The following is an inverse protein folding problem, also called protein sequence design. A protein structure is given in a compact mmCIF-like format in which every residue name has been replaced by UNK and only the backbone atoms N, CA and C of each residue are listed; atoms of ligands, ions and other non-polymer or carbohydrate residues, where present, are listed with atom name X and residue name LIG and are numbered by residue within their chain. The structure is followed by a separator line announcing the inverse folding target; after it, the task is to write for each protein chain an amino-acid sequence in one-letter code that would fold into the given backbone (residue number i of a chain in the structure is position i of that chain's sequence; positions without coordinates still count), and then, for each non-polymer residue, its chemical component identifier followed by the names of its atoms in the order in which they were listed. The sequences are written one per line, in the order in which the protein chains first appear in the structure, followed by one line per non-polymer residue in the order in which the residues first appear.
data_IF_176323812128
#
_entry.id   IF_176323812128
#
_cell.length_a   1.000
_cell.length_b   1.000
_cell.length_c   1.000
_cell.angle_alpha   90.00
_cell.angle_beta   90.00
_cell.angle_gamma   90.00
#
_symmetry.space_group_name_H-M   'P 1'
#
loop_
_entity.id
_entity.type
_entity.pdbx_description
1 polymer ?
#
# COMPACT_ATOMS: atom_id res chain seq x y z
N UNK A 1 8.51 1.66 -6.26
CA UNK A 1 7.64 2.65 -5.17
C UNK A 1 6.85 3.16 -5.24
N UNK A 2 5.97 3.82 -4.28
CA UNK A 2 4.47 4.73 -4.69
C UNK A 2 5.16 6.07 -4.21
N UNK A 3 4.90 6.79 -5.48
CA UNK A 3 5.07 8.73 -5.27
C UNK A 3 3.77 8.82 -6.14
N UNK A 4 3.18 9.93 -5.37
CA UNK A 4 2.05 10.88 -6.22
C UNK A 4 1.41 10.14 -6.47
N UNK A 5 1.08 8.97 -5.09
CA UNK A 5 -0.39 8.04 -5.83
C UNK A 5 -0.03 7.23 -6.97
N UNK A 6 1.21 7.39 -7.86
CA UNK A 6 1.33 5.95 -8.71
C UNK A 6 2.51 4.92 -8.08
N UNK A 7 2.20 4.06 -8.54
CA UNK A 7 3.14 2.67 -8.46
C UNK A 7 4.34 3.08 -9.51
N UNK A 8 5.77 3.08 -9.37
CA UNK A 8 6.86 3.44 -10.31
C UNK A 8 7.15 2.57 -10.18
N UNK A 9 7.99 1.20 -11.35
CA UNK A 9 9.31 0.34 -11.37
C UNK A 9 10.69 1.36 -11.52
N UNK A 10 11.76 0.67 -10.77
CA UNK A 10 12.52 1.33 -10.84
C UNK A 10 13.90 0.53 -11.25
N UNK A 11 14.70 1.25 -12.41
CA UNK A 11 15.46 0.57 -13.13
C UNK A 11 16.99 1.46 -12.41
N UNK A 12 17.85 0.60 -12.18
CA UNK A 12 19.75 1.06 -11.31
C UNK A 12 19.95 1.15 -12.34
N UNK A 13 21.14 2.20 -11.98
CA UNK A 13 21.52 3.06 -12.79
C UNK A 13 23.22 2.61 -13.03
N UNK A 14 23.51 1.38 -13.51
CA UNK A 14 24.51 0.51 -13.14
C UNK A 14 24.85 -0.55 -11.94
N UNK A 15 25.89 -0.16 -11.66
CA UNK A 15 26.07 -0.81 -10.21
C UNK A 15 26.08 0.14 -9.12
N UNK A 16 25.33 1.47 -9.03
CA UNK A 16 25.30 2.28 -8.66
C UNK A 16 24.66 2.41 -7.66
N UNK A 17 24.36 3.09 -6.13
CA UNK A 17 22.85 3.23 -5.41
C UNK A 17 21.98 4.36 -5.71
N UNK A 18 21.78 4.88 -7.33
CA UNK A 18 21.26 5.31 -8.52
C UNK A 18 20.39 4.41 -8.90
N UNK A 19 18.98 5.26 -9.18
CA UNK A 19 17.60 4.65 -9.64
C UNK A 19 17.08 5.52 -10.43
N UNK A 20 16.54 5.40 -11.49
CA UNK A 20 15.21 5.79 -12.44
C UNK A 20 13.78 5.29 -12.23
N UNK A 21 12.73 6.21 -12.81
CA UNK A 21 11.78 5.51 -12.96
C UNK A 21 12.03 4.58 -14.49
N UNK A 22 11.56 3.74 -14.19
CA UNK A 22 11.15 3.21 -15.64
C UNK A 22 10.42 3.42 -17.12
N UNK A 23 9.24 4.28 -16.77
CA UNK A 23 9.15 5.62 -17.37
C UNK A 23 9.74 6.89 -17.38
N UNK A 24 10.92 7.00 -17.25
CA UNK A 24 12.43 8.02 -17.28
C UNK A 24 11.33 9.32 -17.61
N UNK A 25 11.23 10.12 -16.10
CA UNK A 25 10.82 11.10 -16.49
C UNK A 25 11.21 12.14 -16.05
N UNK A 26 12.73 11.87 -15.65
CA UNK A 26 14.23 13.34 -15.13
C UNK A 26 13.83 12.75 -13.44
N UNK A 27 13.31 12.16 -13.18
CA UNK A 27 13.67 11.89 -11.42
C UNK A 27 14.23 11.22 -11.16
N UNK A 28 15.23 11.76 -10.43
CA UNK A 28 16.57 10.66 -9.39
C UNK A 28 15.89 10.08 -8.34
N UNK A 29 16.61 9.09 -8.20
CA UNK A 29 16.10 8.14 -6.63
C UNK A 29 17.14 7.61 -6.75
N UNK A 30 17.81 7.72 -5.00
CA UNK A 30 19.16 7.36 -4.27
C UNK A 30 19.02 6.64 -3.62
N UNK A 31 19.39 5.20 -3.02
CA UNK A 31 19.29 4.70 -1.76
C UNK A 31 20.63 5.20 -1.11
N UNK A 32 20.15 5.09 0.14
CA UNK A 32 21.47 5.54 0.58
C UNK A 32 21.55 4.50 1.97
N UNK A 33 22.12 5.01 3.28
CA UNK A 33 22.62 3.70 4.25
C UNK A 33 23.47 5.21 5.06
N UNK A 34 23.24 3.87 6.43
CA UNK A 34 23.52 4.72 7.76
C UNK A 34 22.70 5.64 8.50
N UNK A 35 21.47 5.55 8.53
CA UNK A 35 20.70 6.67 9.08
C UNK A 35 20.26 5.23 10.63
N UNK A 36 19.78 5.91 11.60
CA UNK A 36 19.36 5.34 12.86
C UNK A 36 18.10 5.03 12.66
N UNK A 37 17.57 4.28 12.12
CA UNK A 37 16.02 4.21 11.61
C UNK A 37 15.77 2.47 11.94
N UNK A 38 16.78 1.74 12.38
CA UNK A 38 16.38 0.55 12.95
C UNK A 38 16.39 -0.34 11.86
N UNK A 39 16.39 -0.59 10.96
CA UNK A 39 17.11 -1.22 9.30
C UNK A 39 18.20 -1.54 9.88
N UNK A 40 18.86 -2.83 9.29
CA UNK A 40 20.15 -3.49 9.34
C UNK A 40 21.57 -2.35 9.16
N UNK A 41 21.56 -1.82 7.96
CA UNK A 41 22.42 -0.68 8.14
C UNK A 41 21.87 0.44 7.71
N UNK A 42 20.85 0.91 7.78
CA UNK A 42 19.81 1.85 7.93
C UNK A 42 19.62 2.46 6.77
N UNK A 43 18.90 1.91 5.67
CA UNK A 43 18.81 1.96 4.54
C UNK A 43 17.60 3.40 4.13
N UNK A 44 17.65 4.00 3.78
CA UNK A 44 16.76 5.53 3.18
C UNK A 44 16.94 5.89 1.60
N UNK A 45 15.58 6.54 1.25
CA UNK A 45 15.49 6.69 -0.33
C UNK A 45 15.27 8.63 -0.28
N UNK A 46 15.98 9.01 -1.25
CA UNK A 46 15.91 10.18 -1.62
C UNK A 46 15.72 9.90 -3.02
N UNK A 47 14.38 11.01 -3.26
CA UNK A 47 14.05 10.85 -4.39
C UNK A 47 13.47 12.93 -4.77
N UNK A 48 14.70 13.01 -5.76
CA UNK A 48 14.70 14.34 -6.26
C UNK A 48 13.87 14.02 -7.75
N UNK A 49 12.54 15.23 -7.47
CA UNK A 49 11.89 15.49 -9.22
C UNK A 49 12.66 16.51 -9.63
N UNK A 50 12.38 16.84 -11.11
CA UNK A 50 13.16 18.12 -12.11
C UNK A 50 12.37 19.01 -11.83
N UNK A 51 11.64 19.82 -10.86
CA UNK A 51 11.29 21.01 -9.73
C UNK A 51 12.53 20.75 -8.98
N UNK A 52 13.45 19.71 -8.45
CA UNK A 52 14.26 20.27 -7.78
C UNK A 52 13.78 19.79 -6.22
N UNK A 53 12.92 19.24 -6.16
CA UNK A 53 12.41 18.78 -4.68
C UNK A 53 12.65 18.00 -4.55
N UNK A 54 12.70 17.54 -2.84
CA UNK A 54 13.56 16.58 -2.65
C UNK A 54 12.87 15.71 -1.74
N UNK A 55 12.31 14.83 -1.51
CA UNK A 55 11.37 13.70 -1.18
C UNK A 55 12.54 12.43 -0.16
N UNK A 56 12.42 12.27 1.03
CA UNK A 56 12.88 11.79 1.96
C UNK A 56 12.11 10.67 2.37
N UNK A 57 12.22 9.48 1.95
CA UNK A 57 11.62 8.30 2.41
C UNK A 57 12.50 7.48 3.70
N UNK A 58 11.79 7.14 4.84
CA UNK A 58 12.67 5.93 6.09
C UNK A 58 13.87 6.50 6.56
N UNK A 59 14.39 8.15 6.41
CA UNK A 59 15.44 8.16 7.78
C UNK A 59 15.30 8.52 8.62
N UNK A 60 13.85 8.54 9.53
CA UNK A 60 13.43 8.53 10.43
C UNK A 60 13.87 9.83 11.77
N UNK A 61 15.01 9.90 11.33
CA UNK A 61 15.73 11.27 12.16
C UNK A 61 16.46 12.63 10.82
N UNK A 62 14.93 13.21 10.76
CA UNK A 62 15.30 14.13 9.94
C UNK A 62 15.94 15.77 10.45
N UNK A 63 16.57 15.62 11.46
CA UNK A 63 17.35 16.41 12.06
C UNK A 63 16.53 18.00 12.75
N UNK A 64 17.47 19.37 12.87
CA UNK A 64 16.23 20.48 12.88
C UNK A 64 15.64 20.65 14.20
N UNK A 65 15.80 19.98 15.38
CA UNK A 65 14.76 20.00 16.60
C UNK A 65 13.40 18.92 16.60
N UNK A 66 13.22 18.61 15.23
CA UNK A 66 12.18 17.67 15.34
C UNK A 66 12.48 15.97 15.72
N UNK A 67 11.39 15.86 16.59
CA UNK A 67 11.50 14.51 16.81
C UNK A 67 11.30 13.27 16.09
N UNK A 68 11.79 11.96 16.32
CA UNK A 68 11.95 11.19 15.34
C UNK A 68 10.29 10.66 14.80
N UNK A 69 10.54 10.29 13.55
CA UNK A 69 9.46 10.09 12.49
C UNK A 69 8.70 8.68 12.54
N UNK A 70 9.68 8.06 13.22
CA UNK A 70 8.89 6.70 13.13
C UNK A 70 8.67 6.03 11.71
N UNK A 71 9.11 6.81 10.58
CA UNK A 71 9.17 6.05 9.14
C UNK A 71 9.01 4.88 8.80
N UNK A 72 10.11 4.13 9.78
CA UNK A 72 10.66 2.77 8.79
C UNK A 72 9.99 1.55 9.34
N UNK A 73 9.22 0.81 8.86
CA UNK A 73 8.56 -0.59 9.34
C UNK A 73 10.34 -1.64 8.96
N UNK A 74 9.70 -2.36 9.68
CA UNK A 74 11.37 -3.67 10.09
C UNK A 74 10.55 -5.38 10.15
N UNK A 75 10.99 -6.10 9.83
CA UNK A 75 10.71 -7.16 10.19
C UNK A 75 11.67 -8.07 10.28
N UNK A 76 12.35 -9.05 10.85
CA UNK A 76 13.13 -10.07 10.62
C UNK A 76 13.23 -10.83 9.60
N UNK A 77 14.62 -11.08 8.93
CA UNK A 77 14.83 -11.87 7.74
C UNK A 77 16.22 -12.30 7.90
N UNK A 78 16.20 -13.61 6.71
CA UNK A 78 17.43 -13.98 6.55
C UNK A 78 18.13 -14.24 5.53
N UNK A 79 19.65 -13.31 4.84
CA UNK A 79 19.98 -13.93 3.92
C UNK A 79 20.27 -14.91 3.53
N UNK A 80 19.78 -15.64 2.24
CA UNK A 80 19.80 -16.98 2.24
C UNK A 80 21.02 -17.16 0.47
N UNK A 81 21.52 -16.39 -0.10
CA UNK A 81 22.52 -16.65 -0.85
C UNK A 81 23.88 -16.25 -0.44
N UNK A 82 25.18 -16.47 -1.11
CA UNK A 82 26.37 -15.60 -0.58
C UNK A 82 26.77 -14.32 -1.60
N UNK A 83 27.03 -13.27 -1.03
CA UNK A 83 27.11 -11.82 -1.37
C UNK A 83 25.58 -11.17 -1.31
N UNK A 84 24.57 -11.53 -0.06
CA UNK A 84 23.75 -10.42 0.33
C UNK A 84 23.63 -10.40 1.49
N UNK A 85 23.18 -9.08 2.22
CA UNK A 85 23.42 -8.37 3.25
C UNK A 85 22.67 -9.77 4.05
N UNK A 86 24.06 -9.80 5.49
CA UNK A 86 23.54 -10.63 6.32
C UNK A 86 23.57 -12.42 5.92
N UNK A 87 24.31 -12.44 5.03
CA UNK A 87 23.96 -14.41 4.61
C UNK A 87 25.21 -14.84 5.51
N UNK A 88 25.07 -15.82 6.10
CA UNK A 88 26.08 -16.57 6.61
C UNK A 88 26.10 -18.06 6.41
N UNK A 89 26.93 -18.64 6.71
CA UNK A 89 27.13 -20.52 6.38
C UNK A 89 26.14 -21.03 6.78
N UNK A 90 25.91 -20.98 8.08
CA UNK A 90 25.02 -21.22 9.34
C UNK A 90 23.77 -21.28 8.96
N UNK A 91 22.20 -21.45 8.12
CA UNK A 91 21.17 -20.56 8.07
C UNK A 91 21.22 -19.97 9.74
N UNK A 92 20.78 -20.47 10.58
CA UNK A 92 20.96 -19.68 11.86
C UNK A 92 21.42 -18.46 11.83
N UNK A 93 22.64 -18.14 11.83
CA UNK A 93 23.63 -17.22 11.71
C UNK A 93 22.96 -15.86 10.24
N UNK A 94 22.74 -16.62 9.19
CA UNK A 94 22.21 -15.70 8.31
C UNK A 94 21.17 -14.62 8.84
N UNK A 95 20.72 -14.78 10.05
CA UNK A 95 19.45 -13.18 10.34
C UNK A 95 20.39 -11.90 10.26
N UNK A 96 19.69 -10.82 9.23
CA UNK A 96 19.64 -9.76 9.85
C UNK A 96 20.33 -9.00 10.99
N UNK A 97 21.32 -9.16 11.42
CA UNK A 97 22.15 -9.03 13.08
C UNK A 97 21.36 -8.95 14.18
N UNK A 98 22.13 -8.84 15.14
CA UNK A 98 22.04 -8.91 16.10
C UNK A 98 20.98 -8.01 16.54
N UNK A 99 19.62 -8.40 16.72
CA UNK A 99 18.46 -7.34 17.48
C UNK A 99 18.19 -6.04 16.61
N UNK A 100 18.86 -7.02 15.17
CA UNK A 100 18.64 -6.03 13.67
C UNK A 100 17.27 -6.40 13.01
N UNK A 101 16.58 -5.73 12.29
CA UNK A 101 15.83 -6.46 11.43
C UNK A 101 15.51 -5.61 10.08
N UNK A 102 15.05 -6.00 9.13
CA UNK A 102 15.40 -5.11 7.76
C UNK A 102 13.92 -4.44 7.56
N UNK A 103 14.10 -3.15 6.95
CA UNK A 103 13.43 -2.34 6.14
C UNK A 103 12.27 -2.91 5.42
N UNK A 104 10.98 -3.46 5.44
CA UNK A 104 10.02 -3.92 4.73
C UNK A 104 9.18 -2.52 3.78
N UNK A 105 9.09 -1.27 4.57
CA UNK A 105 8.55 -0.24 4.28
C UNK A 105 9.44 1.10 4.85
N UNK A 106 9.67 1.64 3.89
CA UNK A 106 9.93 3.44 3.90
C UNK A 106 8.70 4.06 3.95
N UNK A 107 8.01 4.65 4.94
CA UNK A 107 7.59 5.86 4.59
C UNK A 107 8.06 7.24 4.12
N UNK A 108 7.27 8.34 3.64
CA UNK A 108 7.50 9.66 3.56
C UNK A 108 7.74 10.18 4.81
N UNK A 109 8.79 10.87 4.84
CA UNK A 109 9.36 11.28 6.57
C UNK A 109 9.82 13.64 6.09
N UNK A 110 10.31 13.17 5.06
CA UNK A 110 10.91 14.80 4.80
C UNK A 110 10.46 14.92 3.40
N UNK A 111 9.98 16.31 3.16
CA UNK A 111 9.80 17.09 1.43
C UNK A 111 10.92 18.32 2.21
N UNK A 112 11.85 18.45 1.07
CA UNK A 112 12.06 19.92 0.68
C UNK A 112 12.02 20.54 -0.33
N UNK A 113 11.69 21.70 -0.49
CA UNK A 113 11.49 22.33 -1.66
C UNK A 113 13.19 23.07 -2.17
N UNK A 114 13.13 23.92 -3.50
CA UNK A 114 14.83 24.72 -3.51
C UNK A 114 14.41 26.24 -3.00
N UNK A 115 13.48 26.38 -2.04
CA UNK A 115 14.03 27.35 -1.05
C UNK A 115 14.13 27.10 0.11
N UNK A 116 13.89 25.75 0.71
CA UNK A 116 14.39 25.68 1.56
C UNK A 116 13.00 25.14 2.79
N UNK A 117 11.41 25.49 2.23
CA UNK A 117 10.81 25.02 2.75
C UNK A 117 10.28 23.76 3.37
N UNK A 118 9.68 23.46 4.26
CA UNK A 118 10.23 21.82 4.49
C UNK A 118 8.52 21.31 5.03
N UNK A 119 8.74 20.12 4.78
CA UNK A 119 7.21 19.36 5.18
C UNK A 119 7.85 17.97 5.83
N UNK A 120 7.12 17.81 7.14
CA UNK A 120 8.00 16.67 7.46
C UNK A 120 6.18 15.42 8.13
N UNK A 121 6.54 13.95 7.88
CA UNK A 121 5.30 13.67 8.33
C UNK A 121 5.57 12.26 9.23
N UNK A 122 5.04 12.34 10.51
CA UNK A 122 4.95 11.96 11.46
C UNK A 122 4.44 10.34 11.60
N UNK A 123 4.48 9.25 11.77
CA UNK A 123 4.33 7.98 12.00
C UNK A 123 3.84 7.52 13.41
N UNK A 124 2.77 6.30 13.29
CA UNK A 124 2.82 5.41 14.55
C UNK A 124 3.31 3.94 13.97
N UNK A 125 3.84 3.25 14.38
CA UNK A 125 3.94 2.04 13.80
C UNK A 125 3.27 1.21 14.95
N UNK A 126 2.56 0.19 14.22
CA UNK A 126 1.64 -1.13 14.95
C UNK A 126 2.93 -2.24 15.04
N UNK A 127 3.20 -3.20 16.00
CA UNK A 127 3.54 -4.33 16.17
C UNK A 127 3.02 -5.36 16.23
N UNK A 128 3.95 -6.47 15.81
CA UNK A 128 3.43 -8.18 16.29
C UNK A 128 4.27 -8.90 16.40
N UNK A 129 4.31 -9.83 16.67
CA UNK A 129 4.88 -11.19 17.00
C UNK A 129 4.97 -12.36 15.72
N UNK A 130 5.43 -13.00 15.70
CA UNK A 130 5.77 -14.63 15.04
C UNK A 130 6.94 -15.33 15.45
N UNK A 131 6.48 -16.69 15.21
CA UNK A 131 6.91 -17.79 14.96
C UNK A 131 8.65 -17.73 14.18
N UNK A 132 9.02 -16.84 14.64
CA UNK A 132 10.15 -17.22 13.37
C UNK A 132 11.21 -18.61 13.49
N UNK A 133 11.15 -19.50 12.40
CA UNK A 133 11.74 -20.76 12.02
C UNK A 133 11.34 -21.67 13.34
N UNK A 134 9.29 -21.09 13.22
CA UNK A 134 8.80 -22.11 14.07
C UNK A 134 8.96 -22.21 15.43
N UNK A 135 9.84 -20.92 15.87
CA UNK A 135 9.98 -21.18 17.81
C UNK A 135 8.94 -20.54 18.30
N UNK A 136 7.82 -21.43 18.54
CA UNK A 136 6.53 -20.78 19.20
C UNK A 136 6.66 -20.02 21.25
N UNK A 137 8.15 -20.87 21.37
CA UNK A 137 8.47 -20.44 22.76
C UNK A 137 9.15 -18.64 22.70
N UNK A 138 9.57 -18.48 21.64
CA UNK A 138 10.33 -17.33 21.89
C UNK A 138 9.96 -16.93 20.83
N UNK A 139 8.83 -16.18 20.25
CA UNK A 139 8.22 -15.38 19.22
C UNK A 139 8.85 -14.27 19.14
N UNK A 140 8.95 -13.53 17.58
CA UNK A 140 9.63 -12.22 17.70
C UNK A 140 9.01 -10.95 17.16
N UNK A 141 9.59 -9.43 17.60
CA UNK A 141 8.39 -8.59 17.30
C UNK A 141 8.82 -7.97 15.65
N UNK A 142 7.90 -7.25 15.36
CA UNK A 142 8.57 -6.58 13.88
C UNK A 142 7.05 -5.25 13.86
N UNK A 143 7.57 -4.39 12.61
CA UNK A 143 6.35 -3.75 12.64
C UNK A 143 5.22 -3.99 11.35
N UNK A 144 3.97 -4.82 11.96
CA UNK A 144 3.49 -5.33 10.99
C UNK A 144 2.28 -4.16 10.24
N UNK A 145 2.64 -2.88 10.70
CA UNK A 145 1.69 -1.70 9.84
C UNK A 145 2.00 -0.38 10.35
N UNK A 146 2.07 0.47 9.60
CA UNK A 146 2.27 2.22 9.87
C UNK A 146 1.35 2.64 9.51
N UNK A 147 0.79 3.80 10.25
CA UNK A 147 -0.11 5.22 9.67
C UNK A 147 0.50 6.07 9.92
N UNK A 148 0.25 7.61 9.12
CA UNK A 148 0.68 9.11 10.02
C UNK A 148 -0.32 9.69 10.81
N UNK A 149 0.39 10.06 11.85
CA UNK A 149 -0.21 10.42 12.76
C UNK A 149 -0.45 12.66 12.70
N UNK A 150 1.09 12.71 12.10
CA UNK A 150 1.38 14.57 11.53
C UNK A 150 1.57 14.67 10.31
N UNK A 151 1.53 15.81 9.93
CA UNK A 151 1.91 16.54 8.78
C UNK A 151 1.98 17.64 8.96
N UNK A 152 3.24 17.70 9.80
CA UNK A 152 3.55 19.28 9.57
C UNK A 152 4.49 20.57 8.58
N UNK A 153 3.90 21.34 8.52
CA UNK A 153 4.06 22.12 6.98
C UNK A 153 4.63 23.74 7.60
N UNK A 154 5.68 24.16 6.24
CA UNK A 154 5.80 25.88 6.39
C UNK A 154 6.85 26.00 7.75
N UNK A 155 7.65 24.88 7.60
CA UNK A 155 8.83 25.30 8.23
C UNK A 155 10.02 25.40 7.19
N UNK A 156 11.25 25.86 8.32
CA UNK A 156 12.31 26.17 7.00
C UNK A 156 13.78 25.22 7.53
N UNK A 157 14.67 24.58 6.97
CA UNK A 157 15.34 23.57 7.03
C UNK A 157 16.43 23.55 7.82
N UNK A 158 16.42 25.30 9.02
CA UNK A 158 17.79 25.69 10.06
C UNK A 158 16.69 25.13 11.47
N UNK A 159 15.29 25.29 11.51
CA UNK A 159 14.62 24.85 12.47
C UNK A 159 12.82 24.30 12.22
N UNK A 160 13.13 23.03 12.69
CA UNK A 160 12.13 21.85 12.20
C UNK A 160 11.39 22.04 13.43
N UNK A 161 11.38 22.23 14.47
CA UNK A 161 10.40 22.40 15.93
C UNK A 161 9.44 23.91 15.58
N UNK A 162 9.21 24.37 14.90
CA UNK A 162 8.47 25.52 14.72
C UNK A 162 7.10 25.53 13.41
N UNK A 163 6.31 23.96 13.22
CA UNK A 163 5.46 24.10 12.26
C UNK A 163 4.71 25.59 12.05
N UNK A 164 4.48 26.34 10.87
CA UNK A 164 3.21 27.02 10.61
C UNK A 164 2.25 26.47 10.59
N UNK A 165 2.13 25.20 10.24
CA UNK A 165 0.70 24.71 10.47
C UNK A 165 1.04 22.75 10.22
N UNK A 166 -0.21 22.44 11.01
CA UNK A 166 0.00 20.81 11.21
C UNK A 166 -1.45 20.07 10.68
N UNK A 167 -1.25 19.01 10.02
CA UNK A 167 -2.48 18.63 9.74
C UNK A 167 -2.40 16.98 10.91
N UNK A 168 -3.15 16.80 11.63
CA UNK A 168 -3.03 15.80 12.59
C UNK A 168 -4.53 14.70 12.80
N UNK A 169 -4.03 13.23 12.58
CA UNK A 169 -4.58 12.15 12.32
C UNK A 169 -4.84 11.77 13.46
N UNK A 170 -6.54 11.13 13.84
CA UNK A 170 -6.90 10.72 14.57
C UNK A 170 -7.79 9.58 14.67
N UNK A 171 -7.07 8.25 14.84
CA UNK A 171 -7.63 6.68 14.71
C UNK A 171 -8.15 6.54 15.70
N UNK A 172 -9.09 5.70 15.08
CA UNK A 172 -9.96 4.38 16.19
C UNK A 172 -9.85 3.24 15.82
N UNK A 173 -10.18 2.15 17.03
CA UNK A 173 -10.44 0.80 16.64
C UNK A 173 -11.04 0.53 15.26
N UNK A 174 -11.03 -0.33 14.45
CA UNK A 174 -11.78 -0.78 13.66
C UNK A 174 -13.02 -1.37 13.65
N UNK A 175 -13.18 -1.98 14.97
CA UNK A 175 -14.60 -2.32 15.65
C UNK A 175 -15.57 -0.82 15.65
N UNK A 176 -16.84 -1.34 15.32
CA UNK A 176 -18.05 0.03 15.52
C UNK A 176 -18.84 -0.64 16.24
N UNK A 177 -19.06 -1.78 17.28
CA UNK A 177 -19.71 -2.13 18.10
C UNK A 177 -20.46 -0.96 19.22
N UNK A 178 -19.55 -1.00 20.13
CA UNK A 178 -19.48 0.04 21.20
C UNK A 178 -17.98 0.11 21.91
N UNK A 179 -17.72 1.69 22.46
CA UNK A 179 -16.64 1.88 23.07
C UNK A 179 -16.16 0.13 23.74
N UNK A 180 -16.70 0.02 25.01
CA UNK A 180 -16.44 -1.54 25.95
C UNK A 180 -15.89 -3.03 24.63
N UNK A 181 -16.94 -2.80 24.13
CA UNK A 181 -16.73 -4.13 22.73
C UNK A 181 -15.14 -3.97 21.60
N UNK A 182 -15.26 -2.80 21.36
CA UNK A 182 -14.06 -2.63 20.77
C UNK A 182 -12.89 -1.99 21.40
N UNK A 183 -12.87 -2.02 22.54
CA UNK A 183 -11.52 -2.15 23.79
C UNK A 183 -10.36 -2.56 23.29
N UNK A 184 -9.32 -1.81 22.72
CA UNK A 184 -8.03 -2.50 22.59
C UNK A 184 -7.82 -3.89 23.13
N UNK A 185 -8.06 -4.01 24.15
CA UNK A 185 -7.63 -4.83 25.25
C UNK A 185 -8.79 -6.10 25.12
N UNK A 186 -9.80 -6.08 24.44
CA UNK A 186 -10.36 -7.41 23.45
C UNK A 186 -9.87 -7.32 22.62
N UNK A 187 -9.47 -6.70 21.56
CA UNK A 187 -8.61 -7.33 20.76
C UNK A 187 -7.28 -7.83 20.93
N UNK A 188 -6.92 -7.57 21.82
CA UNK A 188 -5.40 -8.15 22.11
C UNK A 188 -6.06 -9.74 22.67
N UNK A 189 -7.33 -9.85 23.12
CA UNK A 189 -7.32 -11.68 23.84
C UNK A 189 -7.38 -12.77 22.65
N UNK A 190 -5.88 -13.12 21.94
CA UNK A 190 -5.49 -13.51 21.61
C UNK A 190 -5.76 -15.06 21.30
N UNK A 191 -6.15 -15.76 22.43
CA UNK A 191 -6.95 -16.99 23.04
C UNK A 191 -8.61 -16.81 22.85
N UNK A 192 -9.05 -15.99 22.83
CA UNK A 192 -10.39 -15.50 22.80
C UNK A 192 -11.18 -15.14 21.25
N UNK A 193 -11.24 -16.10 20.00
CA UNK A 193 -12.28 -15.76 19.18
C UNK A 193 -13.15 -14.72 19.43
N UNK A 194 -14.17 -14.89 20.46
CA UNK A 194 -15.42 -13.68 20.90
C UNK A 194 -14.69 -12.66 20.90
N UNK A 195 -13.72 -12.21 21.55
CA UNK A 195 -13.57 -10.90 22.04
C UNK A 195 -12.85 -10.40 20.85
N UNK A 196 -12.21 -10.78 19.89
CA UNK A 196 -11.72 -10.12 18.65
C UNK A 196 -12.89 -10.09 17.44
N UNK A 197 -13.58 -10.98 17.52
CA UNK A 197 -14.58 -11.05 16.64
C UNK A 197 -15.30 -9.75 16.00
N UNK A 198 -15.42 -8.22 16.69
CA UNK A 198 -16.57 -7.60 16.66
C UNK A 198 -15.16 -6.55 15.49
N UNK A 199 -14.20 -7.31 15.38
CA UNK A 199 -13.16 -6.67 13.99
C UNK A 199 -13.56 -7.44 12.62
N UNK A 200 -14.62 -7.52 11.96
CA UNK A 200 -14.85 -8.00 11.13
C UNK A 200 -14.15 -8.12 9.75
N UNK A 201 -13.37 -7.17 9.69
CA UNK A 201 -12.26 -7.32 8.72
C UNK A 201 -10.81 -7.27 8.69
N UNK A 202 -11.01 -7.15 10.22
CA UNK A 202 -8.95 -7.26 10.32
C UNK A 202 -8.55 -8.51 10.86
N UNK A 203 -7.99 -9.57 10.56
CA UNK A 203 -7.16 -10.90 11.01
C UNK A 203 -6.65 -11.16 12.15
N UNK A 204 -7.86 -10.79 13.33
CA UNK A 204 -7.43 -11.28 14.78
C UNK A 204 -7.01 -12.25 15.22
N UNK A 205 -7.49 -13.76 14.43
CA UNK A 205 -6.58 -14.52 14.42
C UNK A 205 -5.06 -14.40 14.09
N UNK A 206 -4.47 -13.81 13.33
CA UNK A 206 -3.33 -13.42 13.06
C UNK A 206 -2.02 -12.30 14.14
N UNK A 207 -3.06 -11.86 15.22
CA UNK A 207 -2.94 -11.21 16.61
C UNK A 207 -1.93 -12.15 17.39
N UNK A 208 -0.73 -11.83 17.66
CA UNK A 208 0.33 -12.40 18.29
C UNK A 208 1.38 -11.84 19.38
N UNK A 209 1.25 -12.36 20.52
CA UNK A 209 1.96 -11.11 22.06
C UNK A 209 3.34 -11.99 21.78
N UNK A 210 4.21 -11.56 22.41
CA UNK A 210 5.48 -12.43 23.03
C UNK A 210 5.66 -13.17 23.93
N UNK A 211 4.63 -13.64 24.40
CA UNK A 211 4.07 -14.48 25.18
C UNK A 211 3.12 -16.12 24.98
N UNK A 212 2.87 -15.74 23.18
CA UNK A 212 2.07 -16.53 23.02
C UNK A 212 2.63 -17.73 21.80
N UNK A 213 2.34 -19.04 22.54
CA UNK A 213 2.75 -20.51 21.99
C UNK A 213 2.00 -20.80 20.67
N UNK A 214 0.92 -19.81 19.84
CA UNK A 214 0.10 -20.36 18.99
C UNK A 214 0.81 -19.12 17.64
N UNK A 215 2.15 -18.12 18.13
CA UNK A 215 1.92 -17.02 17.03
C UNK A 215 1.91 -18.33 15.47
N UNK A 216 1.58 -17.42 14.45
CA UNK A 216 1.82 -18.01 12.98
C UNK A 216 3.30 -18.04 12.66
N UNK A 217 3.89 -19.06 12.12
CA UNK A 217 5.28 -19.12 11.63
C UNK A 217 5.69 -17.84 10.62
N UNK A 218 4.87 -17.16 10.03
CA UNK A 218 5.16 -15.92 8.93
C UNK A 218 4.74 -14.58 9.52
N UNK A 219 5.40 -13.54 9.80
CA UNK A 219 4.78 -12.10 9.59
C UNK A 219 3.53 -12.02 8.81
N UNK A 220 2.83 -10.92 9.39
CA UNK A 220 1.33 -10.48 8.68
C UNK A 220 0.98 -9.57 8.80
N UNK A 221 0.27 -8.30 7.50
CA UNK A 221 0.72 -7.10 7.66
C UNK A 221 -0.74 -6.75 7.57
N UNK A 222 -0.94 -6.17 8.65
CA UNK A 222 -2.67 -5.87 8.75
C UNK A 222 -2.71 -4.32 9.76
N UNK A 223 -3.93 -4.08 9.83
CA UNK A 223 -4.50 -2.41 11.00
C UNK A 223 -5.41 -3.27 11.63
N UNK A 224 -5.71 -2.88 12.74
CA UNK A 224 -6.77 -2.87 13.51
C UNK A 224 -7.23 -1.69 13.58
N UNK A 225 -6.76 -0.48 13.17
CA UNK A 225 -7.15 0.92 12.99
C UNK A 225 -7.90 1.66 12.02
N UNK A 226 -9.19 2.77 11.98
CA UNK A 226 -9.46 2.90 11.49
C UNK A 226 -8.87 4.68 11.39
N UNK A 227 -9.12 5.63 9.91
CA UNK A 227 -9.36 6.90 10.25
C UNK A 227 -10.26 7.33 10.55
N UNK A 228 -10.78 8.08 11.89
CA UNK A 228 -11.82 8.79 12.57
C UNK A 228 -11.97 10.18 12.75
N UNK A 229 -10.76 11.27 12.69
CA UNK A 229 -11.13 12.53 12.15
C UNK A 229 -9.77 12.75 11.71
N UNK A 230 -9.66 14.15 10.70
CA UNK A 230 -8.29 14.69 10.11
C UNK A 230 -8.60 16.33 11.12
N UNK A 231 -7.90 16.57 11.77
CA UNK A 231 -7.46 18.01 12.03
C UNK A 231 -6.83 18.86 11.57
N UNK A 232 -7.19 20.00 10.62
CA UNK A 232 -5.86 20.90 10.28
C UNK A 232 -5.73 22.20 11.53
N UNK A 233 -4.32 22.51 11.44
CA UNK A 233 -3.58 23.56 12.63
C UNK A 233 -3.25 24.40 11.58
N UNK A 234 -3.39 25.56 12.32
CA UNK A 234 -2.15 26.69 11.94
C UNK A 234 -1.91 27.99 12.92
N UNK A 235 -0.70 28.74 12.27
CA UNK A 235 -0.68 29.73 13.23
C UNK A 235 -1.78 30.71 13.16
N UNK A 236 -2.30 31.45 13.76
CA UNK A 236 -3.28 32.44 13.58
C UNK A 236 -3.32 34.17 14.56
N UNK A 237 -3.77 34.78 13.90
CA UNK A 237 -3.70 36.00 14.84
C UNK A 237 -4.45 35.83 15.96
N UNK A 238 -3.94 36.32 17.33
CA UNK A 238 -4.25 36.26 18.74
C UNK A 238 -4.73 34.66 19.20
N UNK A 239 -4.11 33.98 18.63
CA UNK A 239 -3.27 32.54 18.97
C UNK A 239 -2.53 32.17 19.25
N UNK A 240 -1.60 31.84 20.58
CA UNK A 240 -0.49 31.24 20.79
C UNK A 240 -0.28 29.99 20.54
N UNK A 241 0.83 29.55 19.58
CA UNK A 241 0.68 28.40 19.08
C UNK A 241 -0.19 28.34 17.60
N UNK A 242 -0.42 26.76 17.68
CA UNK A 242 -1.48 26.43 16.39
C UNK A 242 -3.20 26.41 16.64
N UNK A 243 -3.76 27.51 16.22
CA UNK A 243 -4.84 27.02 16.03
C UNK A 243 -6.22 26.19 15.33
N UNK A 244 -6.69 25.56 16.11
CA UNK A 244 -7.83 24.64 15.19
C UNK A 244 -8.47 25.69 14.05
N UNK A 245 -8.46 25.03 12.52
CA UNK A 245 -8.91 25.14 11.05
C UNK A 245 -10.48 24.45 11.19
N UNK A 246 -9.68 23.02 10.35
CA UNK A 246 -10.69 22.11 10.08
C UNK A 246 -10.89 21.03 10.79
N UNK A 247 -12.26 20.32 11.20
CA UNK A 247 -12.16 19.01 11.63
C UNK A 247 -12.44 18.35 10.61
N UNK A 248 -12.40 17.26 9.55
CA UNK A 248 -13.17 16.11 9.45
C UNK A 248 -13.11 14.90 10.05
N UNK A 249 -14.54 14.87 10.29
CA UNK A 249 -15.07 13.82 10.52
C UNK A 249 -15.76 12.63 9.78
N UNK A 250 -15.06 11.43 9.55
CA UNK A 250 -15.26 10.19 9.17
C UNK A 250 -16.10 9.26 9.64
N UNK A 251 -17.35 9.33 8.67
CA UNK A 251 -18.36 8.50 9.34
C UNK A 251 -18.26 7.05 8.57
N UNK A 252 -18.29 5.83 9.29
CA UNK A 252 -17.80 4.82 8.56
C UNK A 252 -18.64 3.71 9.31
N UNK A 253 -19.38 2.87 8.27
CA UNK A 253 -19.72 1.56 9.09
C UNK A 253 -19.70 0.02 8.49
N UNK A 254 -20.01 -0.93 8.62
CA UNK A 254 -19.94 -2.30 8.14
C UNK A 254 -21.28 -2.56 7.45
N UNK A 255 -21.66 -2.50 6.56
CA UNK A 255 -23.08 -2.90 5.72
C UNK A 255 -23.41 -4.19 5.72
N UNK A 256 -23.77 -5.26 6.73
CA UNK A 256 -23.65 -6.76 7.16
C UNK A 256 -24.30 -7.34 5.61
N UNK A 257 -25.71 -6.79 5.63
CA UNK A 257 -26.48 -6.97 4.70
C UNK A 257 -26.69 -6.44 2.97
N UNK A 258 -25.10 -6.47 3.02
CA UNK A 258 -24.29 -6.36 1.68
C UNK A 258 -23.70 -7.22 1.49
N UNK A 259 -23.39 -8.09 2.75
CA UNK A 259 -22.40 -9.37 2.26
C UNK A 259 -22.93 -10.66 2.94
N UNK A 260 -22.31 -11.91 2.13
CA UNK A 260 -22.65 -13.47 2.50
C UNK A 260 -21.74 -13.53 3.43
N UNK A 261 -20.71 -12.83 3.51
CA UNK A 261 -19.22 -13.12 4.39
C UNK A 261 -19.11 -11.63 5.48
N UNK A 262 -18.00 -11.82 5.73
CA UNK A 262 -17.56 -10.35 6.67
C UNK A 262 -17.68 -9.25 6.31
N UNK A 263 -18.68 -8.52 6.46
CA UNK A 263 -18.67 -6.96 5.84
C UNK A 263 -16.83 -6.65 5.68
N UNK A 264 -17.13 -5.48 4.59
CA UNK A 264 -16.06 -4.44 4.47
C UNK A 264 -15.94 -2.89 5.32
N UNK A 265 -15.15 -2.29 5.91
CA UNK A 265 -15.60 -0.95 6.35
C UNK A 265 -15.85 -0.34 5.12
N UNK A 266 -17.45 0.54 5.15
CA UNK A 266 -17.93 1.55 3.88
C UNK A 266 -17.28 2.70 4.54
N UNK A 267 -16.98 3.74 4.43
CA UNK A 267 -17.21 5.34 4.36
C UNK A 267 -18.21 5.79 3.81
N UNK A 268 -19.28 6.02 4.52
CA UNK A 268 -20.77 7.00 4.25
C UNK A 268 -20.23 8.60 4.09
N UNK A 269 -19.70 8.72 4.80
CA UNK A 269 -19.62 10.37 4.98
C UNK A 269 -18.23 11.10 5.48
N UNK A 270 -18.02 12.13 5.34
CA UNK A 270 -17.23 13.03 5.52
C UNK A 270 -17.90 14.26 5.75
N UNK A 271 -17.74 15.08 7.35
CA UNK A 271 -18.26 16.13 7.70
C UNK A 271 -17.06 17.03 8.11
N UNK A 272 -17.32 18.04 7.52
CA UNK A 272 -16.49 19.57 7.87
C UNK A 272 -16.87 20.38 8.94
N UNK A 273 -15.92 20.25 10.42
CA UNK A 273 -16.48 21.57 10.84
C UNK A 273 -15.32 22.70 10.50
N UNK A 274 -16.27 23.80 10.36
CA UNK A 274 -14.96 25.05 10.79
C UNK A 274 -14.53 25.84 11.90
N UNK A 275 -13.72 26.35 12.23
CA UNK A 275 -13.21 27.30 13.93
C UNK A 275 -12.59 28.32 13.14
N UNK A 276 -13.11 29.43 13.53
CA UNK A 276 -12.93 30.76 13.52
C UNK A 276 -11.56 30.49 14.44
N UNK A 277 -10.20 32.00 14.50
CA UNK A 277 -9.59 32.31 15.46
C UNK A 277 -10.27 32.43 17.20
N UNK A 278 -9.58 31.61 18.07
CA UNK A 278 -9.97 31.40 19.37
C UNK A 278 -11.61 30.54 19.86
N UNK A 279 -11.96 30.32 18.80
CA UNK A 279 -13.19 29.18 18.71
C UNK A 279 -13.13 27.95 19.99
N UNK A 280 -13.96 28.25 20.60
CA UNK A 280 -13.96 26.76 21.49
C UNK A 280 -14.50 25.33 20.77
N UNK A 281 -15.56 26.29 19.76
CA UNK A 281 -17.23 25.26 19.60
C UNK A 281 -17.17 25.41 17.83
N UNK A 282 -16.71 24.65 17.00
CA UNK A 282 -16.36 24.93 15.44
C UNK A 282 -18.44 25.11 14.81
N UNK A 283 -18.14 25.30 13.81
CA UNK A 283 -19.65 25.44 12.52
C UNK A 283 -19.47 24.56 11.55
N UNK A 284 -20.25 23.90 11.93
CA UNK A 284 -20.32 22.39 10.73
C UNK A 284 -20.90 23.47 9.61
N UNK A 285 -20.19 23.16 8.49
CA UNK A 285 -19.92 23.36 7.22
C UNK A 285 -21.11 23.00 6.16
N UNK A 286 -21.81 21.57 5.90
CA UNK A 286 -22.57 21.26 5.85
C UNK A 286 -23.43 20.04 6.48
N UNK A 287 -24.53 20.04 6.89
CA UNK A 287 -25.33 18.75 7.92
C UNK A 287 -25.00 17.55 7.26
N UNK A 288 -24.97 17.36 5.78
CA UNK A 288 -24.92 16.30 5.14
C UNK A 288 -23.56 16.12 4.71
N UNK A 289 -22.76 16.67 4.63
CA UNK A 289 -21.21 16.68 4.38
C UNK A 289 -21.21 15.98 2.86
N UNK A 290 -19.76 15.68 2.50
CA UNK A 290 -19.87 15.03 1.09
C UNK A 290 -20.17 13.23 1.92
N UNK A 291 -21.11 12.68 1.23
CA UNK A 291 -21.76 11.18 1.35
C UNK A 291 -21.67 10.54 0.42
N UNK A 292 -20.65 9.34 0.73
CA UNK A 292 -20.92 8.31 -0.66
C UNK A 292 -22.13 6.37 -0.54
N UNK A 293 -23.14 6.62 -1.66
CA UNK A 293 -23.78 5.68 -1.41
C UNK A 293 -23.09 4.61 -2.65
N UNK A 294 -23.63 3.05 -2.43
CA UNK A 294 -23.38 1.70 -3.20
C UNK A 294 -23.83 2.43 -4.38
N UNK A 295 -22.69 1.67 -5.20
CA UNK A 295 -23.43 1.49 -6.80
C UNK A 295 -24.57 0.23 -7.31
N UNK A 296 -25.88 0.66 -8.01
CA UNK A 296 -27.04 0.58 -8.04
C UNK A 296 -27.42 -0.32 -9.32
N UNK A 297 -27.11 -1.38 -10.05
CA UNK A 297 -27.36 -1.32 -11.45
C UNK A 297 -28.76 -1.66 -11.39
N UNK A 298 -29.39 -0.49 -12.40
CA UNK A 298 -30.27 -0.28 -12.34
C UNK A 298 -31.29 -1.25 -13.33
N UNK A 299 -32.92 -1.81 -13.09
CA UNK A 299 -33.35 -2.38 -14.18
C UNK A 299 -32.88 -1.81 -15.40
N UNK A 300 -32.62 -1.05 -15.62
CA UNK A 300 -32.58 -0.32 -17.42
C UNK A 300 -30.89 -0.16 -18.06
N UNK A 301 -29.74 -0.56 -17.38
CA UNK A 301 -28.67 -0.68 -17.01
C UNK A 301 -28.41 -2.21 -18.52
N UNK A 302 -27.28 -1.65 -19.64
CA UNK A 302 -26.84 -2.77 -19.89
C UNK A 302 -25.69 -3.42 -18.96
N UNK A 303 -25.26 -3.09 -18.23
CA UNK A 303 -24.47 -4.03 -17.25
C UNK A 303 -25.38 -5.04 -16.22
N UNK A 304 -26.62 -4.82 -16.42
CA UNK A 304 -27.54 -5.66 -15.94
C UNK A 304 -27.31 -7.11 -15.37
N UNK A 305 -27.17 -7.71 -16.81
CA UNK A 305 -26.71 -8.93 -16.94
C UNK A 305 -25.28 -9.39 -16.55
N UNK A 306 -24.15 -8.78 -16.49
CA UNK A 306 -22.97 -8.83 -15.93
C UNK A 306 -22.68 -8.16 -14.75
N UNK A 307 -23.19 -7.46 -14.03
CA UNK A 307 -22.95 -6.81 -12.68
C UNK A 307 -24.22 -7.08 -11.95
N UNK A 308 -24.99 -8.31 -12.01
CA UNK A 308 -26.10 -8.52 -11.55
C UNK A 308 -26.55 -8.10 -9.94
N UNK A 309 -25.03 -7.84 -9.18
CA UNK A 309 -25.30 -8.04 -7.96
C UNK A 309 -24.43 -6.67 -7.57
N UNK A 310 -25.35 -6.11 -6.32
CA UNK A 310 -24.94 -4.80 -6.11
C UNK A 310 -23.36 -4.57 -5.32
N UNK A 311 -22.62 -5.95 -5.78
CA UNK A 311 -20.96 -5.86 -5.12
C UNK A 311 -20.72 -6.83 -6.79
N UNK A 312 -19.00 -6.03 -6.49
CA UNK A 312 -18.45 -6.82 -8.02
C UNK A 312 -17.64 -8.12 -7.24
N UNK A 313 -17.20 -9.31 -8.17
CA UNK A 313 -16.55 -10.10 -7.82
C UNK A 313 -15.37 -9.25 -7.92
N UNK A 314 -14.39 -9.96 -6.73
CA UNK A 314 -12.90 -9.16 -6.57
C UNK A 314 -12.05 -10.41 -6.54
N UNK A 315 -12.92 -11.74 -6.26
CA UNK A 315 -11.80 -13.15 -5.81
C UNK A 315 -11.52 -13.61 -7.83
N UNK A 316 -9.89 -13.36 -7.72
CA UNK A 316 -9.91 -14.65 -9.06
C UNK A 316 -9.84 -15.36 -8.66
N UNK A 317 -11.02 -16.56 -9.71
CA UNK A 317 -11.53 -17.99 -9.27
C UNK A 317 -10.40 -18.89 -10.01
N UNK A 318 -9.93 -19.76 -9.56
CA UNK A 318 -8.68 -20.91 -10.07
C UNK A 318 -9.27 -21.40 -11.46
N UNK A 319 -10.82 -21.90 -11.32
CA UNK A 319 -11.22 -22.40 -12.08
C UNK A 319 -13.07 -22.21 -11.81
N UNK A 320 -13.24 -23.37 -13.00
CA UNK A 320 -15.08 -23.63 -12.74
C UNK A 320 -15.32 -24.18 -11.39
N UNK A 321 -14.18 -24.86 -10.77
CA UNK A 321 -14.74 -25.64 -9.25
C UNK A 321 -14.26 -24.89 -8.26
N UNK A 322 -13.80 -24.13 -8.45
CA UNK A 322 -12.99 -23.19 -6.99
C UNK A 322 -14.10 -23.04 -6.09
N UNK A 323 -14.35 -23.78 -5.05
CA UNK A 323 -15.19 -23.77 -3.79
C UNK A 323 -14.95 -22.66 -2.71
N UNK A 324 -14.30 -21.73 -3.29
CA UNK A 324 -13.72 -20.85 -1.96
C UNK A 324 -15.08 -19.12 -2.19
N UNK A 325 -15.30 -19.26 -0.58
CA UNK A 325 -16.40 -18.14 -1.09
C UNK A 325 -16.34 -16.99 -1.83
N UNK A 326 -17.16 -16.40 -2.20
CA UNK A 326 -17.56 -15.19 -3.14
C UNK A 326 -16.62 -13.70 -2.44
N UNK A 327 -15.69 -13.15 -3.13
CA UNK A 327 -15.63 -12.00 -2.50
C UNK A 327 -15.72 -11.14 -3.04
N UNK A 328 -16.92 -10.07 -2.98
CA UNK A 328 -17.56 -9.21 -3.26
C UNK A 328 -17.58 -8.06 -2.46
N UNK A 329 -17.35 -6.87 -3.59
CA UNK A 329 -17.13 -5.43 -2.54
C UNK A 329 -17.76 -4.38 -3.23
N UNK A 330 -18.73 -3.08 -2.72
CA UNK A 330 -19.78 -2.71 -2.91
C UNK A 330 -18.92 -1.58 -3.78
N UNK A 331 -19.52 -0.89 -4.96
CA UNK A 331 -18.15 -0.10 -5.74
C UNK A 331 -19.63 1.74 -4.70
N UNK A 332 -18.63 2.75 -5.34
CA UNK A 332 -18.93 4.27 -5.30
C UNK A 332 -20.18 4.24 -6.48
N UNK A 333 -21.59 4.70 -6.31
CA UNK A 333 -22.62 4.96 -6.98
C UNK A 333 -22.88 6.47 -7.00
N UNK A 334 -23.00 6.94 -5.83
CA UNK A 334 -22.94 7.90 -5.91
C UNK A 334 -22.31 9.26 -4.49
N UNK A 335 -21.84 10.35 -4.86
CA UNK A 335 -21.34 11.16 -4.12
C UNK A 335 -22.19 12.63 -4.36
N UNK A 336 -22.28 12.76 -2.82
CA UNK A 336 -23.25 13.87 -2.79
C UNK A 336 -22.42 14.91 -2.35
N UNK A 337 -21.77 15.85 -2.60
CA UNK A 337 -21.22 17.03 -2.53
C UNK A 337 -22.03 18.26 -1.19
N UNK A 338 -20.90 18.57 -0.69
CA UNK A 338 -21.34 19.29 0.46
C UNK A 338 -22.14 20.80 -0.09
N UNK A 339 -22.16 21.46 -1.16
CA UNK A 339 -23.12 22.17 -2.07
C UNK A 339 -24.66 21.28 -2.18
N UNK A 340 -24.79 20.28 -2.18
CA UNK A 340 -26.07 19.41 -1.84
C UNK A 340 -26.33 18.49 -3.52
N UNK A 341 -25.24 19.11 -4.58
CA UNK A 341 -25.12 18.40 -5.57
C UNK A 341 -25.15 16.77 -5.63
N UNK A 342 -25.19 16.15 -6.69
CA UNK A 342 -24.92 14.60 -6.47
C UNK A 342 -24.14 14.43 -8.08
N UNK A 343 -22.99 13.57 -7.39
CA UNK A 343 -22.08 12.94 -8.48
C UNK A 343 -22.46 11.66 -8.74
N UNK A 344 -22.95 11.51 -10.24
CA UNK A 344 -23.11 9.79 -10.05
C UNK A 344 -21.79 9.43 -11.06
N UNK A 345 -22.19 7.79 -10.35
CA UNK A 345 -20.95 7.40 -11.62
C UNK A 345 -21.77 6.08 -12.30
N UNK A 346 -21.04 6.26 -12.98
CA UNK A 346 -21.73 5.61 -14.31
C UNK A 346 -19.99 4.37 -14.36
N UNK A 347 -20.26 3.02 -13.95
CA UNK A 347 -19.27 2.33 -14.73
C UNK A 347 -19.78 1.78 -16.11
N UNK A 348 -18.38 1.69 -16.57
CA UNK A 348 -18.83 1.19 -18.43
C UNK A 348 -18.54 -0.48 -18.42
N UNK A 349 -17.96 -1.08 -17.49
CA UNK A 349 -17.13 -2.50 -17.39
C UNK A 349 -15.85 -2.26 -17.68
N UNK A 350 -15.07 -3.52 -17.64
CA UNK A 350 -14.03 -3.94 -17.78
C UNK A 350 -13.84 -5.00 -18.64
N UNK A 351 -12.36 -6.07 -18.77
CA UNK A 351 -12.06 -6.67 -19.42
C UNK A 351 -12.44 -7.41 -19.39
N UNK A 352 -13.58 -8.11 -20.69
CA UNK A 352 -14.22 -9.00 -21.03
C UNK A 352 -13.55 -10.92 -20.94
N UNK A 353 -13.01 -11.15 -21.32
CA UNK A 353 -11.82 -12.11 -20.90
C UNK A 353 -10.50 -12.13 -20.17
N UNK A 354 -10.51 -12.86 -19.51
CA UNK A 354 -9.24 -13.27 -18.53
C UNK A 354 -8.21 -13.55 -19.36
N UNK A 355 -7.09 -12.75 -18.66
CA UNK A 355 -5.96 -12.86 -19.48
C UNK A 355 -5.45 -14.19 -19.26
N UNK A 356 -5.40 -15.29 -20.52
CA UNK A 356 -5.03 -16.41 -20.48
C UNK A 356 -3.77 -16.41 -19.37
N UNK A 357 -3.64 -17.48 -18.84
CA UNK A 357 -2.49 -18.07 -17.94
C UNK A 357 -1.20 -18.09 -18.87
N UNK A 358 -0.43 -16.89 -18.68
CA UNK A 358 1.11 -17.08 -19.59
C UNK A 358 1.10 -18.35 -18.18
N UNK A 359 1.05 -19.68 -18.33
CA UNK A 359 2.41 -20.42 -18.11
C UNK A 359 3.67 -20.33 -18.55
N UNK A 360 4.24 -19.25 -17.88
CA UNK A 360 5.82 -19.42 -18.24
C UNK A 360 6.11 -20.73 -17.24
N UNK A 361 6.22 -21.41 -18.21
CA UNK A 361 7.37 -22.89 -17.70
C UNK A 361 8.50 -22.11 -17.29
N UNK A 362 8.83 -21.89 -16.02
CA UNK A 362 10.30 -21.64 -15.67
C UNK A 362 10.91 -22.89 -16.18
N UNK A 363 11.49 -23.18 -17.22
CA UNK A 363 12.72 -24.52 -17.28
C UNK A 363 14.01 -24.18 -16.47
N UNK A 364 13.49 -24.12 -14.97
CA UNK A 364 14.77 -24.47 -14.40
C UNK A 364 15.42 -25.57 -14.91
N UNK A 365 16.38 -25.80 -15.31
CA UNK A 365 17.17 -27.29 -15.32
C UNK A 365 17.04 -27.86 -14.17
N UNK A 366 17.05 -28.74 -13.72
CA UNK A 366 16.28 -29.97 -12.88
C UNK A 366 17.95 -30.17 -12.37
N UNK A 367 18.60 -29.98 -11.83
CA UNK A 367 20.20 -30.80 -11.43
C UNK A 367 19.47 -31.59 -10.27
N UNK A 368 19.06 -32.50 -11.07
CA UNK A 368 18.99 -33.87 -10.44
C UNK A 368 20.40 -33.98 -9.34
N UNK A 369 20.25 -34.12 -8.12
CA UNK A 369 21.43 -34.76 -7.29
C UNK A 369 20.59 -36.37 -7.04
N UNK A 370 20.88 -36.84 -7.50
CA UNK A 370 20.60 -38.19 -7.11
C UNK A 370 21.66 -38.79 -6.41
N UNK A 371 21.62 -38.95 -5.15
CA UNK A 371 22.92 -39.60 -4.48
C UNK A 371 21.97 -40.85 -4.08
N UNK A 372 23.09 -41.85 -4.50
CA UNK A 372 22.70 -43.12 -3.73
C UNK A 372 23.73 -43.82 -2.27
N UNK A 373 22.77 -44.16 -1.59
CA UNK A 373 23.42 -44.97 -0.07
C UNK A 373 23.28 -46.03 -0.86
N UNK A 374 24.62 -46.93 -1.04
CA UNK A 374 25.17 -48.53 -0.50
C UNK A 374 26.04 -48.52 0.12
N UNK A 375 26.69 -49.38 0.92
CA UNK A 375 27.94 -49.46 0.94
C UNK A 375 28.07 -51.23 0.30
N UNK A 376 29.14 -52.00 0.38
CA UNK A 376 29.60 -53.27 0.52
C UNK A 376 29.88 -53.74 -0.65
N UNK A 377 31.25 -54.52 -0.77
CA UNK A 377 31.94 -55.48 -1.90
C UNK A 377 32.64 -55.36 -3.02
N UNK A 378 34.04 -55.26 -3.88
CA UNK A 378 34.80 -55.98 -4.26
C UNK A 378 34.71 -55.53 -5.50
N UNK A 379 36.51 -56.10 -6.41
CA UNK A 379 36.58 -55.48 -6.73
C UNK A 379 37.61 -55.78 -8.87
N UNK A 380 37.24 -54.64 -9.57
CA UNK A 380 38.80 -54.48 -10.87
C UNK A 380 37.53 -54.80 -12.30
N UNK A 381 38.48 -54.52 -13.47
CA UNK A 381 38.20 -53.61 -13.99
C UNK A 381 37.97 -53.20 -15.32
N UNK A 382 38.51 -51.62 -15.64
CA UNK A 382 39.33 -51.55 -17.09
C UNK A 382 38.08 -50.71 -18.38
N UNK A 383 38.58 -49.65 -19.08
CA UNK A 383 38.74 -49.44 -20.18
C UNK A 383 37.42 -48.30 -20.47
N UNK A 384 37.22 -47.49 -20.70
CA UNK A 384 37.89 -46.40 -21.49
C UNK A 384 37.33 -45.80 -23.25
N UNK A 385 37.24 -44.95 -23.25
CA UNK A 385 37.56 -44.10 -24.89
C UNK A 385 37.09 -42.48 -24.64
N UNK A 386 37.56 -41.62 -25.10
CA UNK A 386 36.78 -40.39 -25.15
C UNK A 386 36.50 -40.37 -26.73
N UNK A 387 35.61 -38.99 -26.48
CA UNK A 387 35.24 -37.77 -27.86
C UNK A 387 34.97 -36.82 -27.21
N UNK A 388 35.64 -35.71 -28.16
CA UNK A 388 35.64 -34.70 -28.11
C UNK A 388 34.45 -34.31 -29.23
N UNK A 389 33.60 -33.08 -28.64
CA UNK A 389 32.59 -31.84 -29.35
C UNK A 389 31.95 -30.52 -29.20
N UNK A 390 32.82 -29.81 -29.71
CA UNK A 390 32.33 -28.13 -29.40
C UNK A 390 31.14 -27.54 -29.87
N UNK A 391 30.69 -26.44 -29.48
CA UNK A 391 29.44 -26.01 -29.20
C UNK A 391 28.76 -25.06 -30.20
N UNK A 392 27.64 -24.97 -30.38
CA UNK A 392 26.71 -24.48 -31.85
C UNK A 392 26.44 -22.71 -31.14
N UNK A 393 27.40 -21.95 -31.65
CA UNK A 393 26.91 -20.49 -31.82
C UNK A 393 25.13 -19.97 -31.37
N UNK A 394 25.11 -18.39 -31.22
CA UNK A 394 24.15 -17.56 -30.84
C UNK A 394 23.70 -17.41 -32.14
N UNK A 395 22.44 -16.62 -32.50
CA UNK A 395 21.72 -15.31 -33.01
C UNK A 395 20.79 -15.07 -32.46
N UNK A 396 20.52 -13.40 -32.80
CA UNK A 396 19.45 -12.86 -32.19
C UNK A 396 18.16 -12.52 -32.66
N UNK A 397 17.24 -12.79 -31.87
CA UNK A 397 15.67 -12.31 -32.44
C UNK A 397 15.32 -10.97 -31.80
N UNK A 398 15.44 -9.72 -32.92
CA UNK A 398 14.58 -8.77 -32.55
C UNK A 398 13.14 -8.63 -32.00
N UNK A 399 12.97 -7.83 -30.94
CA UNK A 399 11.55 -7.43 -30.63
C UNK A 399 11.49 -5.64 -31.06
N UNK A 400 10.11 -5.55 -31.18
CA UNK A 400 10.02 -4.10 -31.82
C UNK A 400 9.60 -2.57 -29.95
N UNK A 401 10.05 -1.89 -30.87
CA UNK A 401 9.67 -0.64 -29.89
C UNK A 401 8.61 0.07 -29.85
N UNK A 402 7.86 -0.19 -28.84
CA UNK A 402 6.90 1.14 -28.90
C UNK A 402 5.88 1.58 -28.03
N UNK A 403 6.76 2.92 -27.75
CA UNK A 403 6.30 3.78 -26.57
C UNK A 403 4.70 4.58 -26.65
N UNK A 404 4.25 4.34 -25.78
CA UNK A 404 2.79 5.74 -25.63
C UNK A 404 3.03 6.90 -24.28
N UNK A 405 2.69 8.18 -25.14
CA UNK A 405 2.57 9.02 -24.86
C UNK A 405 0.95 9.54 -24.50
N UNK A 406 0.48 10.27 -23.24
CA UNK A 406 -0.69 10.96 -23.83
C UNK A 406 -0.73 12.59 -23.30
N UNK A 407 -1.07 13.71 -23.58
CA UNK A 407 -1.22 14.68 -23.13
C UNK A 407 -2.38 15.25 -23.70
N UNK A 408 -2.77 16.24 -22.83
CA UNK A 408 -4.57 16.64 -23.13
C UNK A 408 -4.74 17.47 -23.98
N UNK A 409 -5.86 17.29 -25.07
CA UNK A 409 -6.39 17.87 -26.27
C UNK A 409 -7.75 18.59 -26.04
N UNK A 410 -8.33 19.96 -25.75
CA UNK A 410 -9.54 19.98 -25.77
C UNK A 410 -9.90 20.28 -27.17
N UNK A 411 -11.81 20.19 -27.48
CA UNK A 411 -12.11 20.69 -28.86
C UNK A 411 -13.29 20.42 -29.19
N UNK A 412 -14.33 21.16 -29.23
CA UNK A 412 -15.99 21.47 -29.74
C UNK A 412 -15.92 21.37 -31.50
N UNK A 413 -17.43 20.99 -31.82
CA UNK A 413 -17.51 20.35 -32.94
C UNK A 413 -17.48 20.20 -34.23
N UNK A 414 -17.52 20.06 -35.14
CA UNK A 414 -18.48 19.51 -36.34
C UNK A 414 -18.23 19.82 -37.79
N UNK A 415 -18.46 19.06 -38.88
CA UNK A 415 -18.57 18.86 -39.81
C UNK A 415 -18.27 17.91 -41.03
N UNK A 416 -18.32 16.66 -41.93
CA UNK A 416 -18.06 15.92 -41.90
C UNK A 416 -17.97 15.06 -43.07
N UNK A 417 -17.20 13.73 -43.58
CA UNK A 417 -16.31 13.58 -44.78
C UNK A 417 -15.37 12.20 -44.32
N UNK A 418 -15.82 11.31 -45.39
CA UNK A 418 -15.54 9.41 -45.30
C UNK A 418 -14.57 8.93 -44.53
N UNK A 419 -14.84 7.90 -43.93
CA UNK A 419 -14.52 6.70 -43.00
C UNK A 419 -13.31 5.71 -44.06
N UNK A 420 -12.57 4.23 -43.60
CA UNK A 420 -12.14 4.44 -41.88
C UNK A 420 -10.40 3.56 -42.49
N UNK A 421 -9.70 3.87 -41.29
CA UNK A 421 -8.83 2.26 -41.30
C UNK A 421 -8.33 2.39 -39.24
N UNK A 422 -9.03 0.90 -39.14
CA UNK A 422 -9.15 1.07 -37.80
C UNK A 422 -7.63 0.24 -37.63
N UNK A 423 -7.24 0.62 -36.58
CA UNK A 423 -5.56 0.65 -35.43
C UNK A 423 -6.62 0.36 -34.18
N UNK A 424 -6.55 -1.09 -34.13
CA UNK A 424 -7.18 -1.24 -32.09
C UNK A 424 -5.72 -1.18 -31.16
N UNK A 425 -5.79 0.18 -30.81
CA UNK A 425 -5.05 -0.04 -29.43
C UNK A 425 -5.92 -0.62 -27.93
N UNK A 426 -5.29 -1.29 -27.50
CA UNK A 426 -6.17 -2.04 -26.48
C UNK A 426 -6.19 -1.18 -25.28
N UNK A 427 -7.48 -0.80 -24.62
CA UNK A 427 -7.18 0.32 -23.56
C UNK A 427 -6.69 -0.48 -21.90
N UNK A 428 -6.20 0.30 -21.27
CA UNK A 428 -5.47 -0.28 -19.67
C UNK A 428 -6.55 -0.73 -19.08
N UNK A 429 -6.47 -1.72 -17.90
CA UNK A 429 -7.10 -3.01 -17.20
C UNK A 429 -7.72 -1.66 -16.01
N UNK A 430 -8.17 -1.06 -15.96
CA UNK A 430 -9.52 -0.52 -14.93
C UNK A 430 -10.87 -0.31 -15.31
N UNK A 431 -11.57 -0.13 -14.46
CA UNK A 431 -13.00 0.05 -15.22
C UNK A 431 -13.00 1.87 -14.91
N UNK A 432 -13.47 1.95 -16.45
CA UNK A 432 -13.67 3.07 -16.87
C UNK A 432 -14.34 3.83 -16.26
N UNK A 433 -15.02 5.14 -15.61
CA UNK A 433 -16.10 5.50 -14.98
C UNK A 433 -16.13 6.84 -15.25
N UNK A 434 -17.13 7.62 -15.95
CA UNK A 434 -17.72 9.26 -16.38
C UNK A 434 -18.45 9.72 -14.86
N UNK A 435 -18.06 10.89 -14.68
CA UNK A 435 -19.31 11.38 -13.48
C UNK A 435 -20.10 12.33 -14.57
N UNK A 436 -21.67 12.00 -14.47
CA UNK A 436 -22.51 13.82 -14.49
C UNK A 436 -23.06 14.11 -13.20
N UNK A 437 -22.79 15.37 -13.71
CA UNK A 437 -23.67 16.20 -12.71
C UNK A 437 -25.11 17.02 -12.64
N UNK A 438 -26.01 16.91 -11.96
CA UNK A 438 -26.85 16.74 -11.87
C UNK A 438 -27.35 17.98 -10.73
N UNK A 439 -27.63 19.08 -11.06
CA UNK A 439 -27.94 19.86 -9.70
C UNK A 439 -29.72 20.21 -9.53
N UNK A 440 -29.68 20.02 -8.29
CA UNK A 440 -31.10 19.78 -7.95
C UNK A 440 -31.77 21.33 -7.71
N UNK A 441 -32.86 21.64 -8.26
CA UNK A 441 -33.14 22.83 -8.14
C UNK A 441 -33.93 23.03 -6.05
N UNK A 442 -33.69 24.13 -6.13
CA UNK A 442 -34.12 24.67 -4.11
C UNK A 442 -35.12 23.90 -4.22
#
# INVERSE_FOLDING_TARGET
MSLAGRTTELVRVGTTNTYRPASDDGTRVTLKTGAANGDNDGEYWEVTTTDGTVYTFGRHEVGGGHTNTNSVSTVPVFGNHPGEPCHATAFADSRCGAGKQQAWRWGLDKVTDVHGNVMIVSWKQETNYYAVRDKRKTPEAYERFAYPTSIDYGMRSDDLSKPSAQVSFSVKQRCLKSDTACDATNFAKTDDPGAYRPWWDTPGNLNCKSTSKLCPGFPSFWTQMRLDSITTLGARAGVTGLGKVDVYALHQSFPSDWYDTSPGLWLNSIARTGYGPGDTTGTIQSKDGVSFAEYRVGSSSPLQSRLRDRQLPNLVRTGPKDQRPAFTRPRIGTVATEAGADIEVEYTGGCATRLPRTRRRRTEPASRSDGPRTATNGPHPSNGSTSTSSPPSWRPTKSPTTACRSSPSTSTPARPGPNPMTSSSDPPCAPTATGRDTARSP
#
